data_IF_851128956058
#
_entry.id   IF_851128956058
#
_cell.length_a   1.000
_cell.length_b   1.000
_cell.length_c   1.000
_cell.angle_alpha   90.00
_cell.angle_beta   90.00
_cell.angle_gamma   90.00
#
_symmetry.space_group_name_H-M   'P 1'
#
loop_
_entity.id
_entity.type
_entity.pdbx_description
1 polymer ?
#
# COMPACT_ATOMS: atom_id res chain seq x y z
N UNK A 1 -69.10 7.83 -3.14
CA UNK A 1 -67.53 7.91 -3.13
C UNK A 1 -67.13 6.62 -2.58
N UNK A 2 -66.37 5.98 -3.87
CA UNK A 2 -66.00 4.65 -4.18
C UNK A 2 -64.08 4.77 -3.36
N UNK A 3 -64.12 4.22 -2.75
CA UNK A 3 -62.57 3.85 -1.67
C UNK A 3 -61.77 2.92 -2.52
N UNK A 4 -61.27 3.48 -3.04
CA UNK A 4 -60.11 2.78 -4.10
C UNK A 4 -59.16 2.13 -2.70
N UNK A 5 -59.04 0.96 -2.78
CA UNK A 5 -58.70 -0.48 -1.74
C UNK A 5 -57.10 -0.23 -2.46
N UNK A 6 -56.60 0.06 -1.67
CA UNK A 6 -55.04 0.03 -0.99
C UNK A 6 -54.47 -1.65 -1.72
N UNK A 7 -54.06 -1.86 -2.79
CA UNK A 7 -53.34 -3.01 -3.33
C UNK A 7 -52.25 -3.20 -2.38
N UNK A 8 -52.48 -4.63 -1.20
CA UNK A 8 -51.08 -4.38 -0.51
C UNK A 8 -50.58 -5.28 -1.17
N UNK A 9 -48.69 -5.30 -1.11
CA UNK A 9 -47.84 -6.54 -1.58
C UNK A 9 -48.27 -7.61 -0.86
N UNK A 10 -47.30 -8.94 -1.50
CA UNK A 10 -48.36 -10.15 -1.17
C UNK A 10 -46.65 -10.61 -0.65
N UNK A 11 -46.61 -11.31 0.34
CA UNK A 11 -45.54 -12.00 1.18
C UNK A 11 -44.51 -12.48 0.05
N UNK A 12 -45.32 -13.27 -0.70
CA UNK A 12 -44.26 -13.86 -1.92
C UNK A 12 -43.32 -13.10 -2.63
N UNK A 13 -43.93 -11.96 -2.98
CA UNK A 13 -43.38 -10.75 -3.41
C UNK A 13 -42.36 -9.94 -2.55
N UNK A 14 -42.47 -9.55 -1.42
CA UNK A 14 -40.89 -9.53 -0.43
C UNK A 14 -40.22 -10.91 0.05
N UNK A 15 -40.77 -11.93 -0.52
CA UNK A 15 -39.25 -12.94 -0.29
C UNK A 15 -38.39 -13.04 -1.24
N UNK A 16 -39.59 -13.03 -2.68
CA UNK A 16 -38.39 -12.76 -3.92
C UNK A 16 -37.61 -11.67 -3.89
N UNK A 17 -37.92 -10.41 -3.49
CA UNK A 17 -37.26 -8.96 -3.03
C UNK A 17 -36.37 -8.97 -2.15
N UNK A 18 -36.36 -9.94 -1.31
CA UNK A 18 -35.08 -10.01 -0.12
C UNK A 18 -33.93 -11.20 -0.71
N UNK A 19 -34.19 -11.94 -1.76
CA UNK A 19 -33.47 -13.04 -2.26
C UNK A 19 -32.86 -12.25 -3.15
N UNK A 20 -33.32 -11.86 -4.05
CA UNK A 20 -32.32 -10.49 -4.73
C UNK A 20 -31.52 -9.90 -4.31
N UNK A 21 -31.82 -9.20 -3.35
CA UNK A 21 -31.02 -8.22 -2.56
C UNK A 21 -29.60 -8.78 -1.63
N UNK A 22 -30.24 -10.14 -1.00
CA UNK A 22 -29.14 -11.02 -0.30
C UNK A 22 -28.14 -11.31 -1.75
N UNK A 23 -29.01 -11.70 -2.96
CA UNK A 23 -27.62 -12.28 -3.98
C UNK A 23 -26.57 -11.28 -3.95
N UNK A 24 -27.36 -9.86 -4.51
CA UNK A 24 -26.34 -9.03 -5.33
C UNK A 24 -25.65 -8.00 -4.11
N UNK A 25 -25.71 -8.57 -2.95
CA UNK A 25 -25.01 -7.91 -1.77
C UNK A 25 -23.50 -8.45 -1.47
N UNK A 26 -24.05 -9.84 -1.76
CA UNK A 26 -22.55 -11.18 -1.49
C UNK A 26 -21.94 -10.97 -3.32
N UNK A 27 -22.42 -9.90 -4.11
CA UNK A 27 -21.14 -10.01 -5.19
C UNK A 27 -20.33 -8.59 -4.88
N UNK A 28 -20.99 -7.60 -4.47
CA UNK A 28 -20.42 -6.24 -4.82
C UNK A 28 -19.13 -5.99 -3.79
N UNK A 29 -18.80 -7.22 -2.65
CA UNK A 29 -17.94 -7.11 -1.88
C UNK A 29 -15.73 -6.93 -2.29
N UNK A 30 -15.86 -7.74 -3.46
CA UNK A 30 -14.27 -7.69 -3.77
C UNK A 30 -13.59 -6.86 -4.37
N UNK A 31 -14.07 -5.58 -5.15
CA UNK A 31 -13.68 -4.37 -6.00
C UNK A 31 -12.59 -3.70 -4.79
N UNK A 32 -13.16 -3.49 -3.41
CA UNK A 32 -12.14 -2.54 -2.86
C UNK A 32 -11.01 -2.85 -2.00
N UNK A 33 -11.12 -3.74 -2.26
CA UNK A 33 -9.36 -4.72 -1.69
C UNK A 33 -8.38 -4.15 -2.86
N UNK A 34 -8.72 -4.70 -3.97
CA UNK A 34 -7.33 -4.46 -5.15
C UNK A 34 -7.54 -3.30 -5.50
N UNK A 35 -8.35 -2.30 -4.69
CA UNK A 35 -7.77 -0.88 -5.08
C UNK A 35 -7.19 -0.43 -4.30
N UNK A 36 -7.25 -0.75 -2.80
CA UNK A 36 -6.39 -0.35 -2.16
C UNK A 36 -4.77 -1.03 -1.91
N UNK A 37 -4.98 -2.09 -2.65
CA UNK A 37 -3.17 -3.23 -2.89
C UNK A 37 -2.79 -1.68 -3.87
N UNK A 38 -3.35 -1.54 -5.06
CA UNK A 38 -2.60 -1.22 -6.07
C UNK A 38 -2.21 0.47 -5.59
N UNK A 39 -2.92 0.83 -4.78
CA UNK A 39 -2.81 2.41 -4.31
C UNK A 39 -1.51 1.94 -3.16
N UNK A 40 -1.56 1.31 -2.18
CA UNK A 40 -0.23 0.91 -1.69
C UNK A 40 1.22 0.24 -2.32
N UNK A 41 0.52 -0.23 -3.68
CA UNK A 41 1.75 -1.28 -4.51
C UNK A 41 2.65 0.64 -5.17
N UNK A 42 1.97 1.28 -5.68
CA UNK A 42 2.44 2.52 -5.95
C UNK A 42 2.94 3.63 -5.43
N UNK A 43 2.20 3.75 -4.09
CA UNK A 43 3.00 4.34 -2.75
C UNK A 43 4.78 4.04 -2.62
N UNK A 44 4.62 2.28 -2.59
CA UNK A 44 5.62 1.61 -2.40
C UNK A 44 6.60 1.74 -3.55
N UNK A 45 6.35 1.78 -5.03
CA UNK A 45 7.42 1.83 -6.04
C UNK A 45 7.96 2.85 -5.66
N UNK A 46 7.25 4.30 -5.40
CA UNK A 46 7.42 5.64 -5.52
C UNK A 46 8.29 5.84 -3.77
N UNK A 47 8.32 5.19 -2.99
CA UNK A 47 8.95 5.28 -1.72
C UNK A 47 10.56 4.65 -2.04
N UNK A 48 10.02 3.24 -2.88
CA UNK A 48 11.41 2.72 -3.34
C UNK A 48 12.40 3.80 -4.31
N UNK A 49 11.92 4.28 -5.13
CA UNK A 49 12.72 5.44 -6.28
C UNK A 49 13.18 5.96 -5.44
N UNK A 50 12.67 7.04 -4.85
CA UNK A 50 13.33 8.10 -3.80
C UNK A 50 14.21 7.71 -2.81
N UNK A 51 14.08 7.01 -2.37
CA UNK A 51 15.16 6.06 -1.26
C UNK A 51 16.24 5.70 -2.24
N UNK A 52 16.62 4.87 -3.20
CA UNK A 52 17.39 4.70 -4.38
C UNK A 52 18.51 5.58 -4.85
N UNK A 53 17.57 6.34 -5.25
CA UNK A 53 17.76 7.51 -5.67
C UNK A 53 18.94 8.38 -5.15
N UNK A 54 18.58 8.49 -3.76
CA UNK A 54 19.22 9.74 -3.01
C UNK A 54 20.67 8.46 -2.09
N UNK A 55 20.34 6.99 -2.26
CA UNK A 55 21.13 6.19 -1.40
C UNK A 55 22.67 5.97 -3.25
N UNK A 56 22.28 6.03 -4.33
CA UNK A 56 22.86 6.48 -5.53
C UNK A 56 23.55 8.25 -5.58
N UNK A 57 22.70 8.89 -5.42
CA UNK A 57 23.30 10.48 -4.78
C UNK A 57 24.53 10.33 -3.36
N UNK A 58 24.41 9.75 -2.59
CA UNK A 58 25.43 9.79 -1.53
C UNK A 58 26.56 8.97 -1.94
N UNK A 59 26.26 8.00 -2.94
CA UNK A 59 27.69 6.96 -3.05
C UNK A 59 28.44 7.83 -3.84
N UNK A 60 27.91 8.66 -4.90
CA UNK A 60 28.19 9.88 -5.75
C UNK A 60 28.92 10.58 -5.28
N UNK A 61 28.29 11.22 -3.98
CA UNK A 61 28.89 12.06 -3.56
C UNK A 61 30.27 11.82 -2.56
N UNK A 62 30.06 10.66 -2.04
CA UNK A 62 30.69 10.34 -0.59
C UNK A 62 32.21 9.09 -1.32
N UNK A 63 31.60 8.23 -2.13
CA UNK A 63 32.58 7.13 -2.96
C UNK A 63 32.44 5.94 -1.97
N UNK A 64 30.96 5.75 -1.65
CA UNK A 64 31.02 4.96 -0.37
C UNK A 64 29.33 4.91 -0.15
N UNK A 65 28.87 3.65 0.00
CA UNK A 65 27.13 3.21 0.62
C UNK A 65 27.13 3.86 1.29
N UNK A 66 26.11 4.06 2.16
CA UNK A 66 25.60 4.78 3.83
C UNK A 66 25.56 3.66 4.49
N UNK A 67 26.61 3.68 5.55
CA UNK A 67 26.06 2.55 6.68
C UNK A 67 24.64 2.26 7.44
N UNK A 68 24.28 3.00 7.23
CA UNK A 68 22.16 3.03 7.82
C UNK A 68 21.71 3.67 6.81
N UNK A 69 20.23 3.54 7.12
CA UNK A 69 19.18 4.97 6.19
C UNK A 69 19.34 6.17 7.43
N UNK A 70 19.47 6.01 8.59
CA UNK A 70 19.51 7.44 9.14
C UNK A 70 20.68 8.24 8.90
N UNK A 71 21.80 7.73 8.28
CA UNK A 71 22.81 8.56 8.18
C UNK A 71 22.24 9.51 6.54
N UNK A 72 21.13 9.04 5.80
CA UNK A 72 20.66 9.66 4.78
C UNK A 72 19.88 11.16 5.41
N UNK A 73 19.18 10.91 6.34
CA UNK A 73 18.48 11.83 7.05
C UNK A 73 19.28 12.54 7.98
N UNK A 74 20.58 12.02 8.57
CA UNK A 74 21.51 13.18 9.02
C UNK A 74 22.42 14.24 8.33
N UNK A 75 22.70 13.72 6.74
CA UNK A 75 23.86 14.08 5.66
C UNK A 75 22.12 15.06 5.36
N UNK A 76 21.28 14.83 5.79
CA UNK A 76 20.22 15.95 5.10
C UNK A 76 19.34 15.45 3.27
N UNK A 77 19.92 14.05 3.04
CA UNK A 77 19.46 13.39 1.44
C UNK A 77 18.07 13.24 1.95
N UNK A 78 17.70 12.50 2.97
CA UNK A 78 16.12 12.56 3.55
C UNK A 78 15.89 13.51 4.32
N UNK A 79 14.24 14.35 4.30
CA UNK A 79 13.91 14.89 5.45
C UNK A 79 13.83 13.79 6.58
N UNK A 80 13.55 12.54 6.32
CA UNK A 80 12.67 11.31 7.27
C UNK A 80 12.79 10.45 6.42
N UNK A 81 12.70 9.10 7.12
CA UNK A 81 12.88 7.03 6.03
C UNK A 81 11.28 7.56 5.73
N UNK A 82 10.97 7.19 4.58
CA UNK A 82 9.88 7.12 4.33
C UNK A 82 8.92 5.72 5.12
N UNK A 83 7.56 5.88 5.30
CA UNK A 83 7.27 4.82 5.60
C UNK A 83 6.32 3.56 4.47
N UNK A 84 6.66 2.39 4.99
CA UNK A 84 6.46 1.47 4.30
C UNK A 84 5.00 1.31 3.88
N UNK A 85 4.26 1.44 2.95
CA UNK A 85 2.40 1.53 2.55
C UNK A 85 1.93 -0.29 3.26
N UNK A 86 2.74 -0.85 3.06
CA UNK A 86 2.43 -2.57 3.53
C UNK A 86 2.25 -2.76 5.52
N UNK A 87 3.23 -2.42 5.70
CA UNK A 87 3.80 -2.78 7.13
C UNK A 87 3.18 -1.44 8.10
N UNK A 88 3.39 -0.18 7.09
CA UNK A 88 2.82 0.75 7.97
C UNK A 88 4.24 1.22 9.21
N UNK A 89 5.56 1.09 8.96
CA UNK A 89 6.45 1.24 9.38
C UNK A 89 7.54 2.12 8.54
N UNK A 90 8.38 2.76 9.38
CA UNK A 90 9.95 3.28 8.78
C UNK A 90 11.10 2.20 8.95
N UNK A 91 10.12 1.23 9.84
CA UNK A 91 11.76 0.55 10.64
C UNK A 91 11.97 -1.02 9.94
N UNK A 92 10.67 -1.50 8.96
CA UNK A 92 10.96 -2.76 8.63
C UNK A 92 11.17 -2.85 7.04
N UNK A 93 12.04 -1.94 6.68
CA UNK A 93 12.58 -1.87 5.28
C UNK A 93 13.97 -3.12 5.60
N UNK A 94 13.64 -3.70 4.67
CA UNK A 94 15.18 -4.94 4.77
C UNK A 94 16.18 -4.27 4.16
N UNK A 95 17.32 -3.90 4.41
CA UNK A 95 18.51 -3.59 3.70
C UNK A 95 19.04 -5.10 2.87
N UNK A 96 19.86 -4.32 1.79
CA UNK A 96 20.57 -5.09 1.16
C UNK A 96 21.89 -4.43 1.13
N UNK A 97 23.39 -5.33 1.68
CA UNK A 97 24.55 -4.47 1.52
C UNK A 97 24.78 -4.61 0.19
N UNK A 98 25.99 -3.76 0.11
CA UNK A 98 26.50 -3.80 -1.84
C UNK A 98 27.52 -5.01 -1.33
N UNK A 99 27.71 -5.47 -2.53
CA UNK A 99 28.82 -6.88 -2.88
C UNK A 99 30.09 -6.29 -3.51
N UNK A 100 30.89 -6.13 -2.39
CA UNK A 100 32.46 -5.90 -2.86
C UNK A 100 32.60 -4.13 -2.81
N UNK A 101 31.48 -3.46 -2.28
CA UNK A 101 31.79 -1.91 -2.37
C UNK A 101 31.90 -1.65 -0.96
N UNK A 102 32.25 -0.87 -0.88
CA UNK A 102 32.31 0.27 1.15
C UNK A 102 30.96 0.91 1.51
N UNK A 103 30.23 0.46 2.80
CA UNK A 103 29.13 0.97 3.27
C UNK A 103 28.12 -0.45 3.58
N UNK A 104 26.87 -0.04 3.91
CA UNK A 104 25.96 -0.93 4.59
C UNK A 104 24.65 -0.81 3.96
N UNK A 105 24.18 -0.07 3.05
CA UNK A 105 23.00 -0.12 1.98
C UNK A 105 22.85 0.37 0.41
N UNK A 106 23.16 -0.59 -0.12
CA UNK A 106 23.36 -0.42 -1.98
C UNK A 106 21.46 -0.56 -2.11
N UNK A 107 20.92 -1.50 -1.42
CA UNK A 107 19.30 -1.41 -1.89
C UNK A 107 18.44 -1.48 -0.68
N UNK A 108 17.55 -1.34 -0.82
CA UNK A 108 15.96 -1.15 0.53
C UNK A 108 15.05 -2.36 -0.30
N UNK A 109 14.21 -3.06 0.61
CA UNK A 109 12.85 -3.57 -0.24
C UNK A 109 12.12 -3.73 1.13
N UNK A 110 10.62 -3.87 0.74
CA UNK A 110 9.76 -3.95 1.69
C UNK A 110 9.95 -4.94 2.37
N UNK A 111 9.61 -4.89 3.97
CA UNK A 111 9.38 -6.18 4.54
C UNK A 111 7.94 -6.96 4.88
N UNK A 112 7.37 -6.64 3.84
CA UNK A 112 5.92 -7.39 4.02
C UNK A 112 5.98 -8.53 2.50
N UNK A 113 5.60 -9.12 3.58
CA UNK A 113 5.45 -10.30 1.98
C UNK A 113 4.50 -10.49 1.02
N UNK A 114 3.70 -9.46 1.65
CA UNK A 114 2.36 -9.05 0.39
C UNK A 114 2.74 -8.35 -0.83
N UNK A 115 4.08 -7.99 -1.13
CA UNK A 115 4.76 -7.50 -1.85
C UNK A 115 5.10 -8.20 -3.39
#
# INVERSE_FOLDING_TARGET
MRKAGVLGYTLIEMMIVLSIIGILATIAQPNLKKAVIRAKETSLRRSLFVMRDVIDQYYADHGKYPESLEVLVQNRYLRAIPQDPFTKSSTTWIIIPPEGEEGGVYDVKSGSDLV
#
